data_IF_601357572694
#
_entry.id   IF_601357572694
#
_cell.length_a   1.000
_cell.length_b   1.000
_cell.length_c   1.000
_cell.angle_alpha   90.00
_cell.angle_beta   90.00
_cell.angle_gamma   90.00
#
_symmetry.space_group_name_H-M   'P 1'
#
loop_
_entity.id
_entity.type
_entity.pdbx_description
1 polymer ?
#
# COMPACT_ATOMS: atom_id res chain seq x y z
N UNK A 1 19.14 43.53 5.17
CA UNK A 1 19.64 42.10 4.86
C UNK A 1 20.14 41.95 3.19
N UNK A 2 20.51 41.44 2.63
CA UNK A 2 20.90 41.23 1.23
C UNK A 2 20.31 39.43 1.11
N UNK A 3 19.59 39.40 0.09
CA UNK A 3 18.57 37.80 -0.43
C UNK A 3 19.44 37.25 -0.50
N UNK A 4 19.56 36.48 -0.06
CA UNK A 4 20.50 35.42 -0.08
C UNK A 4 20.40 34.57 -1.34
N UNK A 5 21.21 34.88 -2.75
CA UNK A 5 20.73 34.12 -3.65
C UNK A 5 20.33 32.30 -3.49
N UNK A 6 18.72 32.13 -3.90
CA UNK A 6 18.53 30.63 -3.54
C UNK A 6 19.63 29.76 -4.21
N UNK A 7 21.03 28.63 -3.57
CA UNK A 7 21.74 27.81 -4.01
C UNK A 7 20.67 26.85 -4.79
N UNK A 8 20.82 27.06 -5.82
CA UNK A 8 20.01 25.65 -6.71
C UNK A 8 20.62 24.77 -6.39
N UNK A 9 20.73 23.74 -5.87
CA UNK A 9 21.16 22.12 -5.52
C UNK A 9 20.51 21.86 -6.65
N UNK A 10 21.44 20.71 -6.94
CA UNK A 10 20.94 20.14 -7.76
C UNK A 10 20.32 20.16 -9.68
N UNK A 11 21.51 19.88 -10.68
CA UNK A 11 21.29 19.59 -11.87
C UNK A 11 19.96 18.56 -11.68
N UNK A 12 18.80 18.41 -12.40
CA UNK A 12 18.23 17.25 -12.52
C UNK A 12 18.79 16.44 -13.20
N UNK A 13 19.47 15.14 -12.63
CA UNK A 13 19.69 14.20 -13.20
C UNK A 13 18.82 13.80 -14.25
N UNK A 14 19.20 13.61 -15.92
CA UNK A 14 18.51 13.38 -16.93
C UNK A 14 17.85 12.00 -16.51
N UNK A 15 16.87 12.12 -15.98
CA UNK A 15 15.85 11.20 -15.55
C UNK A 15 14.58 10.61 -16.96
N UNK A 16 14.38 9.85 -17.17
CA UNK A 16 13.16 9.49 -18.18
C UNK A 16 12.26 10.49 -17.43
N UNK A 17 11.37 10.82 -18.41
CA UNK A 17 10.06 11.78 -18.42
C UNK A 17 9.32 11.11 -18.43
N UNK A 18 8.47 11.33 -16.94
CA UNK A 18 7.45 10.53 -16.88
C UNK A 18 6.14 10.71 -17.80
N UNK A 19 5.45 9.89 -18.45
CA UNK A 19 4.58 9.93 -19.58
C UNK A 19 3.20 9.23 -18.86
N UNK A 20 1.90 10.71 -19.01
CA UNK A 20 0.72 10.64 -18.87
C UNK A 20 0.07 10.03 -19.54
N UNK A 21 -1.13 9.26 -19.65
CA UNK A 21 -2.45 9.61 -20.25
C UNK A 21 -3.55 9.08 -19.84
N UNK A 22 -4.50 9.75 -20.03
CA UNK A 22 -5.90 9.26 -19.12
C UNK A 22 -7.15 9.26 -20.46
N UNK A 23 -7.24 7.33 -20.05
CA UNK A 23 -8.42 7.07 -20.94
C UNK A 23 -9.94 7.57 -20.68
N UNK A 24 -10.55 7.69 -21.59
CA UNK A 24 -12.20 8.11 -21.66
C UNK A 24 -12.41 8.11 -20.69
N UNK A 25 -12.53 6.85 -19.77
CA UNK A 25 -13.33 6.13 -18.17
C UNK A 25 -12.64 6.68 -17.07
N UNK A 26 -11.77 7.50 -17.64
CA UNK A 26 -10.96 8.73 -16.39
C UNK A 26 -9.47 7.90 -16.07
N UNK A 27 -9.51 6.15 -16.32
CA UNK A 27 -8.74 5.59 -15.96
C UNK A 27 -6.68 6.02 -16.29
N UNK A 28 -6.16 6.49 -15.49
CA UNK A 28 -5.09 6.70 -15.88
C UNK A 28 -3.72 5.95 -16.00
N UNK A 29 -3.02 6.01 -17.10
CA UNK A 29 -1.62 5.19 -17.44
C UNK A 29 -0.41 6.07 -17.25
N UNK A 30 0.39 5.39 -16.28
CA UNK A 30 1.66 6.62 -16.14
C UNK A 30 2.66 5.39 -16.31
N UNK A 31 3.35 5.95 -16.87
CA UNK A 31 4.72 5.38 -17.42
C UNK A 31 5.96 5.90 -17.47
N UNK A 32 7.18 5.27 -17.05
CA UNK A 32 8.76 5.85 -16.45
C UNK A 32 9.05 4.72 -17.67
N UNK A 33 9.37 5.04 -18.99
CA UNK A 33 10.33 3.90 -19.93
C UNK A 33 11.77 4.25 -19.88
N UNK A 34 11.88 2.87 -19.31
CA UNK A 34 13.70 2.38 -19.96
C UNK A 34 13.83 1.89 -20.52
N UNK A 35 14.34 2.24 -22.33
CA UNK A 35 14.11 1.45 -23.60
C UNK A 35 15.73 0.21 -23.12
N UNK A 36 16.63 0.31 -22.55
CA UNK A 36 17.49 -0.63 -22.68
C UNK A 36 17.45 -1.83 -21.65
N UNK A 37 15.79 -1.36 -20.83
CA UNK A 37 15.86 -2.53 -19.78
C UNK A 37 15.02 -3.78 -20.33
N UNK A 38 15.31 -4.80 -19.85
CA UNK A 38 15.00 -6.32 -21.04
C UNK A 38 13.96 -6.51 -20.34
N UNK A 39 13.34 -5.82 -18.51
CA UNK A 39 12.43 -6.24 -17.86
C UNK A 39 11.72 -5.05 -17.46
N UNK A 40 10.25 -5.43 -17.30
CA UNK A 40 9.27 -4.07 -17.04
C UNK A 40 8.48 -4.62 -15.70
N UNK A 41 8.49 -3.81 -14.69
CA UNK A 41 7.63 -3.81 -13.96
C UNK A 41 6.17 -3.27 -14.23
N UNK A 42 4.91 -3.83 -14.14
CA UNK A 42 3.96 -3.64 -14.48
C UNK A 42 2.86 -2.98 -12.39
N UNK A 43 2.06 -2.13 -12.03
CA UNK A 43 1.50 -2.03 -11.37
C UNK A 43 0.28 -1.24 -11.50
N UNK A 44 -0.87 -1.77 -10.54
CA UNK A 44 -2.46 -1.30 -10.52
C UNK A 44 -2.82 -0.75 -9.18
N UNK A 45 -2.43 0.40 -9.22
CA UNK A 45 -2.82 1.01 -7.57
C UNK A 45 -4.81 1.28 -7.72
N UNK A 46 -4.70 0.89 -6.61
CA UNK A 46 -6.44 1.09 -6.53
C UNK A 46 -6.45 2.12 -5.11
N UNK A 47 -7.27 3.81 -5.52
CA UNK A 47 -6.89 4.23 -4.17
C UNK A 47 -8.30 3.94 -3.17
N UNK A 48 -8.48 2.89 -2.78
CA UNK A 48 -9.23 2.07 -1.83
C UNK A 48 -8.82 1.20 -1.01
N UNK A 49 -9.06 0.89 0.26
CA UNK A 49 -8.44 0.17 1.19
C UNK A 49 -9.50 -0.05 2.66
N UNK A 50 -8.54 -0.22 3.55
CA UNK A 50 -9.50 -0.35 4.69
C UNK A 50 -10.31 0.79 5.15
N UNK A 51 -9.45 1.44 4.90
CA UNK A 51 -10.35 3.05 5.16
C UNK A 51 -11.50 3.46 4.81
N UNK A 52 -11.72 2.84 3.56
CA UNK A 52 -13.10 3.00 2.33
C UNK A 52 -13.87 1.96 3.24
N UNK A 53 -13.92 1.06 4.22
CA UNK A 53 -14.47 -0.18 4.67
C UNK A 53 -15.49 0.29 5.92
N UNK A 54 -16.77 -0.04 6.15
CA UNK A 54 -17.57 -0.34 7.19
C UNK A 54 -16.82 -0.30 8.01
N UNK A 55 -17.50 -0.40 9.57
CA UNK A 55 -16.91 -1.16 10.78
C UNK A 55 -17.57 -2.75 10.96
N UNK A 56 -18.45 -3.05 9.64
CA UNK A 56 -19.25 -4.42 9.91
C UNK A 56 -18.38 -5.23 8.94
N UNK A 57 -17.71 -4.24 7.82
CA UNK A 57 -16.83 -5.27 6.66
C UNK A 57 -15.22 -4.59 6.74
N UNK A 58 -15.09 -4.50 7.83
CA UNK A 58 -13.33 -3.92 8.27
C UNK A 58 -12.67 -5.88 7.68
N UNK A 59 -11.48 -5.54 7.04
CA UNK A 59 -10.67 -6.91 6.45
C UNK A 59 -11.46 -7.31 5.07
N UNK A 60 -12.67 -6.50 4.37
CA UNK A 60 -12.55 -6.98 3.27
C UNK A 60 -11.65 -6.29 2.13
N UNK A 61 -11.12 -5.23 2.17
CA UNK A 61 -9.82 -5.24 1.46
C UNK A 61 -8.59 -6.39 1.29
N UNK A 62 -8.35 -6.50 2.71
CA UNK A 62 -7.10 -7.76 2.68
C UNK A 62 -7.78 -9.13 2.67
N UNK A 63 -9.24 -9.37 2.59
CA UNK A 63 -9.84 -10.58 2.00
C UNK A 63 -9.45 -10.88 0.37
N UNK A 64 -10.03 -9.56 -0.07
CA UNK A 64 -10.02 -9.49 -1.78
C UNK A 64 -8.89 -9.71 -2.36
N UNK A 65 -7.70 -8.99 -1.70
CA UNK A 65 -6.38 -9.49 -1.62
C UNK A 65 -6.03 -11.07 -1.99
N UNK A 66 -6.46 -11.90 -1.15
CA UNK A 66 -6.05 -12.98 -0.97
C UNK A 66 -7.14 -13.84 -1.97
N UNK A 67 -8.27 -13.54 -2.17
CA UNK A 67 -8.75 -13.70 -3.42
C UNK A 67 -8.46 -14.37 -4.73
N UNK A 68 -8.13 -12.45 -4.73
CA UNK A 68 -7.48 -12.44 -6.04
C UNK A 68 -6.79 -13.27 -6.73
N UNK A 69 -5.71 -14.14 -6.37
CA UNK A 69 -5.03 -14.87 -6.97
C UNK A 69 -5.61 -16.57 -6.71
N UNK A 70 -7.00 -16.82 -6.31
CA UNK A 70 -7.61 -18.32 -6.70
C UNK A 70 -8.35 -18.42 -7.69
N UNK A 71 -8.25 -17.73 -8.73
CA UNK A 71 -8.83 -17.78 -9.89
C UNK A 71 -9.99 -17.03 -10.41
N UNK A 72 -10.26 -17.15 -11.96
CA UNK A 72 -10.75 -16.24 -12.73
C UNK A 72 -12.05 -17.09 -12.72
N UNK A 73 -12.68 -16.03 -13.64
CA UNK A 73 -13.92 -17.11 -14.90
C UNK A 73 -12.87 -17.55 -15.80
N UNK A 74 -12.18 -17.35 -16.62
CA UNK A 74 -11.19 -17.39 -17.51
C UNK A 74 -9.95 -18.57 -17.21
N UNK A 75 -9.49 -18.68 -16.11
CA UNK A 75 -8.29 -19.07 -15.29
C UNK A 75 -8.86 -20.07 -14.09
N UNK A 76 -8.49 -20.97 -14.29
CA UNK A 76 -8.57 -21.70 -12.75
C UNK A 76 -7.38 -21.30 -12.10
N UNK A 77 -7.01 -21.62 -10.63
CA UNK A 77 -6.29 -20.85 -10.19
C UNK A 77 -4.64 -21.56 -10.20
N UNK A 78 -5.14 -22.91 -10.72
CA UNK A 78 -3.39 -23.78 -11.02
C UNK A 78 -3.06 -23.13 -12.22
N UNK A 79 -4.18 -23.19 -13.19
CA UNK A 79 -3.78 -21.99 -14.75
C UNK A 79 -3.02 -20.74 -14.72
N UNK A 80 -3.78 -20.47 -13.68
CA UNK A 80 -3.27 -18.84 -13.51
C UNK A 80 -1.50 -18.74 -13.11
N UNK A 81 -1.68 -19.55 -12.01
CA UNK A 81 -0.12 -20.25 -11.32
C UNK A 81 0.83 -20.41 -12.37
N UNK A 82 0.51 -21.54 -12.61
CA UNK A 82 1.20 -22.16 -14.20
C UNK A 82 1.61 -21.18 -15.29
N UNK A 83 0.87 -20.38 -15.60
CA UNK A 83 0.88 -19.07 -16.67
C UNK A 83 1.86 -17.93 -16.07
N UNK A 84 1.65 -17.22 -14.92
CA UNK A 84 2.90 -16.67 -14.26
C UNK A 84 3.72 -17.14 -14.21
N UNK A 85 4.31 -18.80 -13.89
CA UNK A 85 5.17 -18.96 -13.64
C UNK A 85 5.96 -19.73 -15.02
N UNK A 86 5.24 -19.82 -16.02
CA UNK A 86 5.57 -20.06 -17.13
C UNK A 86 6.41 -18.75 -17.90
N UNK A 87 6.06 -17.31 -17.83
CA UNK A 87 6.55 -16.64 -18.41
C UNK A 87 7.85 -15.78 -17.70
N UNK A 88 7.76 -16.63 -16.10
CA UNK A 88 9.32 -16.28 -15.24
C UNK A 88 8.60 -14.94 -14.50
N UNK A 89 7.56 -14.47 -14.49
CA UNK A 89 6.90 -13.48 -14.05
C UNK A 89 7.06 -13.58 -12.51
N UNK A 90 6.69 -12.77 -11.46
CA UNK A 90 6.90 -12.76 -10.40
C UNK A 90 5.27 -11.51 -10.31
N UNK A 91 4.24 -12.21 -10.03
CA UNK A 91 2.94 -11.26 -9.47
C UNK A 91 2.75 -11.43 -8.08
N UNK A 92 2.30 -9.85 -7.55
CA UNK A 92 1.91 -10.14 -6.26
C UNK A 92 0.78 -8.89 -6.26
N UNK A 93 0.74 -8.99 -4.43
CA UNK A 93 -0.01 -7.72 -4.22
C UNK A 93 -0.05 -7.35 -2.60
N UNK A 94 -0.23 -6.26 -2.39
CA UNK A 94 -0.48 -5.93 -0.99
C UNK A 94 -1.59 -4.64 -0.65
N UNK A 95 -2.25 -5.05 0.67
CA UNK A 95 -2.94 -3.72 0.76
C UNK A 95 -2.14 -2.82 1.94
N UNK A 96 -2.55 -1.55 2.14
CA UNK A 96 -2.33 -0.34 3.02
C UNK A 96 -3.77 -0.31 3.44
N UNK A 97 -3.62 1.06 4.75
CA UNK A 97 -4.99 1.60 4.94
C UNK A 97 -6.16 2.90 3.76
N UNK A 98 -4.88 2.62 2.74
CA UNK A 98 -5.50 4.01 2.19
C UNK A 98 -5.70 3.17 0.58
N UNK A 99 -4.51 2.24 0.36
CA UNK A 99 -4.42 1.67 -1.32
C UNK A 99 -4.24 0.02 -1.38
N UNK A 100 -4.52 -0.55 -2.14
CA UNK A 100 -4.75 -1.80 -2.71
C UNK A 100 -3.53 -2.05 -3.48
N UNK A 101 -2.52 -2.59 -4.06
CA UNK A 101 -1.19 -2.39 -5.24
C UNK A 101 -1.75 -4.02 -5.82
N UNK A 102 -1.82 -4.09 -6.93
CA UNK A 102 -1.51 -5.52 -7.61
C UNK A 102 -0.50 -5.30 -8.64
N UNK A 103 0.69 -5.82 -8.58
CA UNK A 103 1.93 -5.72 -9.56
C UNK A 103 2.86 -6.96 -10.00
N UNK A 104 3.01 -7.12 -11.44
CA UNK A 104 3.58 -8.04 -12.09
C UNK A 104 5.18 -7.20 -12.20
N UNK A 105 6.33 -8.18 -12.22
CA UNK A 105 7.23 -8.01 -12.56
C UNK A 105 7.64 -9.07 -13.89
N UNK A 106 8.36 -8.93 -15.13
CA UNK A 106 8.44 -9.84 -15.90
C UNK A 106 9.29 -9.31 -17.16
N UNK A 107 10.18 -9.94 -18.07
CA UNK A 107 10.24 -9.45 -19.61
C UNK A 107 9.58 -8.45 -20.02
N UNK A 108 10.14 -7.37 -21.01
CA UNK A 108 9.58 -6.43 -21.79
C UNK A 108 8.23 -7.56 -22.88
N UNK A 109 9.21 -8.12 -23.20
CA UNK A 109 7.82 -8.80 -24.47
C UNK A 109 6.56 -9.32 -23.72
N UNK A 110 6.81 -9.74 -22.72
CA UNK A 110 5.18 -10.58 -21.83
C UNK A 110 4.37 -9.33 -20.95
N UNK A 111 4.90 -8.19 -21.14
CA UNK A 111 3.94 -6.38 -20.62
C UNK A 111 2.76 -6.51 -20.95
N UNK A 112 2.31 -6.97 -22.20
CA UNK A 112 0.81 -7.29 -22.78
C UNK A 112 0.09 -8.47 -21.82
N UNK A 113 0.72 -9.96 -21.83
CA UNK A 113 0.28 -10.59 -20.87
C UNK A 113 0.16 -10.44 -19.68
N UNK A 114 1.08 -9.88 -18.59
CA UNK A 114 0.93 -9.37 -17.59
C UNK A 114 -0.36 -8.32 -16.87
N UNK A 115 -0.49 -7.58 -18.33
CA UNK A 115 -1.42 -6.67 -17.75
C UNK A 115 -3.26 -7.21 -18.13
N UNK A 116 -3.03 -8.26 -19.05
CA UNK A 116 -3.86 -9.13 -19.13
C UNK A 116 -4.09 -10.17 -18.02
N UNK A 117 -3.42 -10.46 -17.43
CA UNK A 117 -3.68 -10.96 -16.20
C UNK A 117 -3.91 -10.38 -14.69
N UNK A 118 -3.44 -9.63 -14.56
CA UNK A 118 -4.15 -8.30 -13.73
C UNK A 118 -5.57 -7.92 -14.05
N UNK A 119 -5.81 -7.98 -14.99
CA UNK A 119 -7.50 -7.23 -15.72
C UNK A 119 -8.06 -8.48 -15.63
N UNK A 120 -7.91 -9.80 -15.87
CA UNK A 120 -8.88 -10.92 -15.56
C UNK A 120 -9.12 -11.30 -13.90
N UNK A 121 -7.89 -10.76 -13.09
CA UNK A 121 -7.95 -10.77 -11.76
C UNK A 121 -8.95 -10.24 -10.82
N UNK A 122 -8.37 -8.54 -11.65
CA UNK A 122 -9.45 -7.31 -10.52
C UNK A 122 -10.47 -7.37 -11.47
N UNK A 123 -11.33 -7.70 -12.52
CA UNK A 123 -12.61 -8.00 -12.77
C UNK A 123 -13.29 -9.37 -13.29
N UNK A 124 -12.93 -10.43 -13.14
CA UNK A 124 -13.76 -11.40 -13.48
C UNK A 124 -13.09 -12.67 -11.78
N UNK A 125 -12.44 -11.96 -11.06
CA UNK A 125 -12.36 -12.84 -9.80
C UNK A 125 -13.92 -14.07 -9.42
N UNK A 126 -13.62 -15.34 -9.43
CA UNK A 126 -14.51 -16.01 -9.15
C UNK A 126 -15.49 -16.27 -8.25
N UNK A 127 -14.65 -15.65 -7.23
CA UNK A 127 -15.32 -15.35 -5.57
C UNK A 127 -15.66 -16.73 -4.87
N UNK A 128 -15.77 -18.05 -5.37
CA UNK A 128 -15.86 -19.34 -4.64
C UNK A 128 -15.88 -19.12 -3.28
N UNK A 129 -17.26 -19.60 -2.62
CA UNK A 129 -17.59 -19.96 -1.45
C UNK A 129 -16.38 -20.44 -0.70
N UNK A 130 -16.53 -22.05 -1.72
CA UNK A 130 -14.81 -22.70 -1.09
C UNK A 130 -13.82 -22.31 -0.74
N UNK A 131 -13.27 -21.59 -1.98
CA UNK A 131 -12.14 -20.34 -2.24
C UNK A 131 -12.31 -19.82 -0.59
N UNK A 132 -13.59 -18.97 -0.56
CA UNK A 132 -13.78 -17.73 0.60
C UNK A 132 -13.24 -18.60 2.45
N UNK A 133 -14.28 -19.37 2.23
CA UNK A 133 -13.62 -20.49 3.43
C UNK A 133 -12.37 -20.93 3.71
N UNK A 134 -11.42 -21.59 2.84
CA UNK A 134 -10.04 -21.97 2.65
C UNK A 134 -9.57 -20.64 2.98
N UNK A 135 -9.41 -19.28 2.42
CA UNK A 135 -8.59 -18.30 2.53
C UNK A 135 -9.06 -17.86 3.99
N UNK A 136 -10.17 -17.90 4.63
CA UNK A 136 -10.48 -17.52 5.82
C UNK A 136 -9.48 -18.05 7.36
N UNK A 137 -9.20 -19.43 7.01
CA UNK A 137 -8.53 -20.34 7.86
C UNK A 137 -6.87 -19.81 7.61
N UNK A 138 -6.33 -18.94 6.71
CA UNK A 138 -5.54 -18.71 5.83
C UNK A 138 -5.00 -17.25 6.40
N UNK A 139 -5.98 -15.96 6.43
CA UNK A 139 -6.35 -15.06 6.85
C UNK A 139 -6.27 -14.85 8.53
N UNK A 140 -7.08 -15.84 8.96
CA UNK A 140 -6.90 -16.21 10.66
C UNK A 140 -5.46 -16.83 11.68
N UNK A 141 -5.02 -17.72 10.44
CA UNK A 141 -3.33 -17.83 10.74
C UNK A 141 -2.55 -16.71 10.80
N UNK A 142 -2.36 -16.13 9.64
CA UNK A 142 -1.47 -14.80 9.73
C UNK A 142 -1.99 -13.61 10.32
N UNK A 143 -3.53 -13.28 10.70
CA UNK A 143 -3.63 -12.74 11.91
C UNK A 143 -2.67 -13.05 13.07
N UNK A 144 -2.72 -14.40 13.58
CA UNK A 144 -1.81 -14.82 14.95
C UNK A 144 -0.56 -14.81 14.69
N UNK A 145 0.41 -14.74 12.99
CA UNK A 145 1.22 -14.35 12.83
C UNK A 145 1.88 -12.58 13.38
N UNK A 146 1.07 -12.04 12.68
CA UNK A 146 0.93 -10.40 12.93
C UNK A 146 0.93 -10.30 14.27
N UNK A 147 0.23 -10.69 15.27
CA UNK A 147 -0.41 -10.48 16.30
C UNK A 147 1.25 -10.87 17.27
N UNK A 148 2.23 -11.80 16.67
CA UNK A 148 3.65 -11.79 17.37
C UNK A 148 4.49 -10.88 17.20
N UNK A 149 4.19 -9.93 16.31
CA UNK A 149 5.10 -8.64 15.56
C UNK A 149 4.95 -7.93 16.18
N UNK A 150 5.28 -7.24 17.13
CA UNK A 150 5.21 -6.41 18.63
C UNK A 150 5.24 -4.94 18.02
N UNK A 151 6.09 -4.98 16.93
CA UNK A 151 6.15 -3.77 15.80
C UNK A 151 4.72 -2.98 15.37
N UNK A 152 4.52 -4.24 14.23
CA UNK A 152 2.93 -4.09 13.80
C UNK A 152 1.76 -4.15 14.81
N UNK A 153 1.64 -4.55 15.92
CA UNK A 153 0.83 -4.37 16.69
C UNK A 153 0.66 -2.58 17.67
N UNK A 154 2.12 -2.24 17.81
CA UNK A 154 1.87 -1.32 18.45
C UNK A 154 1.84 0.26 17.24
N UNK A 155 2.17 -0.48 16.35
CA UNK A 155 1.61 0.97 14.96
C UNK A 155 0.15 0.76 15.10
N UNK A 156 -0.51 -0.56 14.87
CA UNK A 156 -1.93 -0.91 14.84
C UNK A 156 -2.74 -0.33 16.36
N UNK A 157 -2.43 -0.39 17.35
CA UNK A 157 -2.93 0.46 18.45
C UNK A 157 -2.59 2.19 18.27
N UNK A 158 -1.15 2.58 18.11
CA UNK A 158 -1.14 3.44 17.50
C UNK A 158 -2.13 4.44 16.79
N UNK A 159 -2.35 3.90 15.42
CA UNK A 159 -3.61 4.30 14.71
C UNK A 159 -4.43 4.56 15.62
N UNK A 160 -5.13 3.72 16.11
CA UNK A 160 -6.58 3.03 16.75
C UNK A 160 -6.78 3.99 17.80
N UNK A 161 -5.41 4.39 18.73
CA UNK A 161 -5.83 5.97 19.64
C UNK A 161 -5.81 7.20 18.87
N UNK A 162 -4.80 6.94 17.78
CA UNK A 162 -4.44 8.35 17.37
C UNK A 162 -5.77 9.17 16.69
N UNK A 163 -6.59 7.89 15.60
CA UNK A 163 -8.06 8.36 14.61
C UNK A 163 -8.97 7.78 15.75
N UNK A 164 -9.60 7.88 16.91
CA UNK A 164 -10.55 6.93 17.85
C UNK A 164 -11.79 6.77 16.83
N UNK A 165 -12.68 6.24 16.54
CA UNK A 165 -13.82 6.40 15.63
C UNK A 165 -13.66 7.03 14.48
N UNK A 166 -12.95 6.84 13.83
CA UNK A 166 -12.74 7.20 12.15
C UNK A 166 -12.04 6.25 11.48
N UNK A 167 -12.13 6.24 10.49
CA UNK A 167 -12.08 4.74 8.97
C UNK A 167 -10.35 4.67 9.42
N UNK A 168 -9.52 6.25 9.58
CA UNK A 168 -7.97 5.67 9.71
C UNK A 168 -7.63 4.84 11.01
N UNK A 169 -8.09 4.70 12.05
CA UNK A 169 -8.04 3.77 13.08
C UNK A 169 -8.49 2.55 13.00
N UNK A 170 -9.12 1.88 11.61
CA UNK A 170 -9.24 0.48 11.70
C UNK A 170 -7.77 -0.01 11.89
N UNK A 171 -7.60 -1.55 11.69
CA UNK A 171 -6.56 -2.15 11.62
C UNK A 171 -7.00 -2.54 9.72
N UNK A 172 -5.87 -2.99 8.96
CA UNK A 172 -5.72 -3.97 7.98
C UNK A 172 -6.55 -5.05 7.98
N UNK A 173 -6.25 -6.12 8.72
CA UNK A 173 -6.94 -7.72 8.79
C UNK A 173 -8.42 -7.64 9.35
N UNK A 174 -8.67 -6.26 9.79
CA UNK A 174 -9.75 -6.04 10.98
C UNK A 174 -9.85 -7.10 12.01
N UNK A 175 -10.88 -7.01 12.64
CA UNK A 175 -11.61 -8.06 13.79
C UNK A 175 -11.62 -9.64 13.44
N UNK A 176 -10.80 -10.21 14.16
CA UNK A 176 -11.61 -11.69 14.67
C UNK A 176 -12.77 -11.78 13.94
N UNK A 177 -13.89 -11.15 14.68
CA UNK A 177 -15.23 -11.24 14.22
C UNK A 177 -15.99 -10.88 12.80
N UNK A 178 -15.30 -10.69 12.24
CA UNK A 178 -15.41 -9.11 10.89
C UNK A 178 -14.95 -10.88 10.10
N UNK A 179 -13.86 -10.99 10.18
CA UNK A 179 -13.32 -12.63 9.50
C UNK A 179 -14.28 -13.54 9.08
N UNK A 180 -14.29 -13.47 10.46
CA UNK A 180 -15.25 -15.12 10.53
C UNK A 180 -16.72 -14.65 9.78
N UNK A 181 -17.09 -13.39 9.40
CA UNK A 181 -18.45 -12.85 9.13
C UNK A 181 -18.69 -12.70 7.80
N UNK A 182 -17.66 -12.32 6.93
CA UNK A 182 -16.79 -11.68 5.79
C UNK A 182 -17.79 -12.82 4.89
N UNK A 183 -18.60 -12.13 3.71
CA UNK A 183 -19.17 -13.37 2.90
C UNK A 183 -18.89 -12.80 1.27
N UNK A 184 -19.42 -13.61 0.67
CA UNK A 184 -19.31 -13.25 -0.67
C UNK A 184 -19.77 -12.07 -1.27
N UNK A 185 -21.19 -11.81 -0.70
CA UNK A 185 -21.67 -10.18 -1.19
C UNK A 185 -21.16 -9.07 -0.35
N UNK A 186 -20.40 -9.03 0.56
CA UNK A 186 -19.99 -8.41 1.07
C UNK A 186 -18.46 -7.42 -0.17
N UNK A 187 -17.75 -8.80 -0.65
CA UNK A 187 -16.58 -8.97 -1.46
C UNK A 187 -16.83 -8.26 -2.55
N UNK A 188 -18.17 -8.82 -3.34
CA UNK A 188 -18.68 -8.14 -4.67
C UNK A 188 -19.28 -6.63 -4.10
N UNK A 189 -19.93 -6.50 -3.58
CA UNK A 189 -20.20 -4.68 -2.90
C UNK A 189 -19.23 -3.72 -2.99
N UNK A 190 -17.60 -4.54 -2.16
CA UNK A 190 -16.42 -3.79 -2.14
C UNK A 190 -16.05 -3.72 -3.35
N UNK A 191 -16.20 -4.62 -4.19
CA UNK A 191 -15.51 -3.92 -5.91
C UNK A 191 -16.45 -3.52 -6.76
N UNK A 192 -17.43 -3.63 -6.46
CA UNK A 192 -18.67 -2.64 -7.06
C UNK A 192 -18.62 -1.02 -6.98
N UNK A 193 -18.14 -1.07 -5.49
CA UNK A 193 -17.99 0.49 -4.98
C UNK A 193 -16.81 1.13 -5.23
N UNK A 194 -15.73 0.69 -4.98
CA UNK A 194 -14.14 0.65 -5.03
C UNK A 194 -13.32 0.68 -6.23
N UNK A 195 -13.41 -0.63 -7.11
CA UNK A 195 -13.05 -0.44 -8.00
C UNK A 195 -13.35 -0.11 -9.46
N UNK A 196 -13.43 0.97 -9.16
CA UNK A 196 -13.57 2.26 -10.41
C UNK A 196 -12.42 3.06 -10.93
N UNK A 197 -12.30 3.22 -12.65
CA UNK A 197 -11.51 3.63 -13.26
C UNK A 197 -10.91 4.90 -12.95
N UNK A 198 -11.98 5.76 -12.53
CA UNK A 198 -11.71 6.80 -11.33
C UNK A 198 -10.43 6.67 -10.08
N UNK A 199 -10.63 5.93 -9.87
CA UNK A 199 -9.69 5.73 -8.65
C UNK A 199 -8.40 4.47 -8.63
N UNK A 200 -8.53 4.30 -10.15
CA UNK A 200 -7.31 3.34 -10.65
C UNK A 200 -5.97 4.23 -11.16
N UNK A 201 -4.89 3.61 -11.23
CA UNK A 201 -4.20 3.79 -11.86
C UNK A 201 -3.17 3.23 -12.29
N UNK A 202 -3.14 2.72 -13.12
CA UNK A 202 -2.05 1.60 -14.34
C UNK A 202 -0.89 2.12 -14.67
N UNK A 203 0.36 1.80 -13.88
CA UNK A 203 1.81 2.25 -13.72
C UNK A 203 2.84 0.98 -14.70
N UNK A 204 3.58 1.68 -15.81
CA UNK A 204 4.41 0.64 -16.07
C UNK A 204 6.13 1.51 -15.90
N UNK A 205 6.73 0.51 -15.75
CA UNK A 205 8.61 1.29 -15.18
C UNK A 205 9.06 0.58 -15.84
N UNK A 206 10.45 0.16 -16.15
CA UNK A 206 11.29 -0.38 -17.32
C UNK A 206 11.20 -0.56 -18.80
N UNK A 207 11.29 -1.73 -19.07
CA UNK A 207 11.33 -2.04 -20.59
C UNK A 207 9.59 -2.01 -21.33
N UNK A 208 9.57 -0.59 -21.03
CA UNK A 208 7.81 -0.58 -21.35
C UNK A 208 7.77 0.39 -22.28
N UNK A 209 6.90 0.25 -23.40
CA UNK A 209 6.78 1.43 -24.57
C UNK A 209 4.94 2.17 -23.65
N UNK A 210 5.26 3.51 -23.78
CA UNK A 210 3.88 4.19 -23.71
C UNK A 210 2.71 3.92 -23.93
N UNK A 211 3.01 4.14 -25.67
CA UNK A 211 1.63 3.29 -26.76
C UNK A 211 0.84 2.32 -26.07
N UNK A 212 2.02 1.28 -26.00
CA UNK A 212 1.58 -0.46 -26.20
C UNK A 212 0.97 -0.07 -24.64
N UNK A 213 1.42 -0.04 -23.52
CA UNK A 213 0.50 0.26 -22.50
C UNK A 213 -0.54 1.10 -22.32
N UNK A 214 -0.82 1.68 -23.03
CA UNK A 214 -2.03 2.79 -23.16
C UNK A 214 -2.53 1.97 -24.22
N UNK A 215 -2.85 1.36 -24.67
CA UNK A 215 -3.75 0.29 -25.84
C UNK A 215 -4.06 -0.56 -25.17
N UNK A 216 -2.99 -1.57 -24.39
CA UNK A 216 -3.40 -2.67 -23.02
C UNK A 216 -4.80 -2.65 -22.50
N UNK A 217 -4.14 -0.53 -21.72
CA UNK A 217 -4.76 -0.35 -20.82
C UNK A 217 -6.73 -0.34 -21.37
N UNK A 218 -6.60 0.54 -22.55
CA UNK A 218 -7.64 0.59 -23.54
C UNK A 218 -8.45 -0.74 -23.90
N UNK A 219 -7.60 -1.68 -24.38
CA UNK A 219 -8.41 -2.98 -24.37
C UNK A 219 -9.00 -3.96 -23.14
N UNK A 220 -8.34 -3.72 -21.88
CA UNK A 220 -8.63 -4.32 -21.17
C UNK A 220 -9.72 -3.69 -20.28
N UNK A 221 -9.16 -2.56 -19.46
CA UNK A 221 -10.20 -1.67 -18.70
C UNK A 221 -10.77 -0.50 -18.91
N UNK A 222 -11.41 -0.60 -20.43
CA UNK A 222 -12.26 0.75 -21.19
C UNK A 222 -13.67 0.32 -20.64
N UNK A 223 -13.73 -1.12 -20.12
CA UNK A 223 -15.31 -0.92 -19.23
C UNK A 223 -15.88 -1.03 -18.31
N UNK A 224 -14.67 -0.37 -17.32
CA UNK A 224 -14.71 -0.17 -15.95
C UNK A 224 -15.24 0.85 -15.78
N UNK A 225 -16.06 0.72 -14.38
CA UNK A 225 -17.16 1.96 -14.54
C UNK A 225 -16.41 3.07 -13.89
N UNK A 226 -17.22 3.81 -13.63
CA UNK A 226 -16.72 5.13 -13.10
C UNK A 226 -17.70 5.66 -11.86
N UNK A 227 -16.82 6.02 -10.67
CA UNK A 227 -17.68 6.35 -9.59
C UNK A 227 -18.66 7.45 -10.29
N UNK A 228 -19.69 6.91 -9.68
CA UNK A 228 -21.13 8.76 -9.21
C UNK A 228 -20.30 9.89 -8.74
N UNK A 229 -19.40 9.76 -8.16
CA UNK A 229 -18.25 11.50 -7.88
C UNK A 229 -17.36 10.75 -8.34
N UNK A 230 -16.81 11.29 -9.39
CA UNK A 230 -15.21 10.79 -9.71
C UNK A 230 -13.85 11.68 -9.03
N UNK A 231 -13.29 11.06 -8.42
CA UNK A 231 -12.13 11.84 -7.93
C UNK A 231 -10.95 12.11 -8.94
N UNK A 232 -10.99 13.57 -8.97
CA UNK A 232 -9.98 13.95 -10.18
C UNK A 232 -8.45 13.40 -9.35
N UNK A 233 -7.58 13.29 -10.56
CA UNK A 233 -6.52 12.94 -9.82
C UNK A 233 -5.12 14.29 -9.10
N UNK A 234 -4.63 13.71 -7.80
CA UNK A 234 -4.28 14.61 -6.92
C UNK A 234 -5.12 15.31 -5.93
N UNK A 235 -6.71 14.76 -6.04
CA UNK A 235 -7.62 14.85 -4.92
C UNK A 235 -7.87 14.09 -3.48
N UNK A 236 -8.08 14.31 -2.66
CA UNK A 236 -7.98 12.99 -1.57
C UNK A 236 -9.62 12.68 -1.73
N UNK A 237 -9.30 11.46 -2.08
CA UNK A 237 -10.90 10.31 -1.68
C UNK A 237 -11.32 10.37 -0.19
N UNK A 238 -10.68 10.68 0.56
CA UNK A 238 -11.45 10.60 1.77
C UNK A 238 -11.45 11.89 2.37
N UNK A 239 -12.64 12.63 3.47
CA UNK A 239 -12.59 13.64 4.09
C UNK A 239 -10.98 13.72 5.33
N UNK A 240 -10.72 14.54 5.57
CA UNK A 240 -9.57 14.69 6.49
C UNK A 240 -10.22 13.91 8.37
N UNK A 241 -8.82 13.41 8.20
CA UNK A 241 -9.15 12.49 9.66
C UNK A 241 -8.68 13.76 11.11
N UNK A 242 -8.97 13.66 12.00
CA UNK A 242 -8.71 14.22 13.20
C UNK A 242 -8.31 13.65 14.14
N UNK A 243 -6.68 14.43 14.08
CA UNK A 243 -5.72 13.46 15.75
C UNK A 243 -6.44 13.57 16.63
N UNK A 244 -6.80 13.10 17.50
CA UNK A 244 -7.47 12.93 19.05
C UNK A 244 -6.48 12.90 19.86
N UNK A 245 -4.91 12.20 19.82
CA UNK A 245 -3.84 12.88 20.61
C UNK A 245 -4.36 12.06 22.01
N UNK A 246 -4.46 10.82 22.32
CA UNK A 246 -4.97 9.84 22.90
C UNK A 246 -3.71 8.79 23.68
N UNK A 247 -3.38 8.33 24.47
CA UNK A 247 -2.71 6.95 25.00
C UNK A 247 -3.67 5.95 24.66
N UNK A 248 -2.99 4.43 24.97
CA UNK A 248 -3.61 3.11 25.46
C UNK A 248 -2.34 2.49 25.91
N UNK A 249 -2.08 1.75 26.83
CA UNK A 249 -0.99 0.65 27.95
C UNK A 249 -1.61 -0.72 27.93
N UNK A 250 -0.77 -1.19 26.97
CA UNK A 250 -1.25 -2.79 27.01
C UNK A 250 -0.29 -3.18 28.11
N UNK A 251 -0.58 -3.73 29.41
CA UNK A 251 0.53 -4.53 30.13
C UNK A 251 0.42 -5.61 29.82
N UNK A 252 1.96 -6.48 29.79
CA UNK A 252 2.17 -7.93 29.87
C UNK A 252 3.25 -7.59 30.39
N UNK A 253 3.80 -8.06 31.82
CA UNK A 253 4.49 -8.49 32.74
C UNK A 253 5.17 -9.69 32.02
N UNK A 254 5.14 -11.06 31.26
CA UNK A 254 5.48 -11.66 30.56
C UNK A 254 6.97 -11.22 29.73
N UNK A 255 6.56 -10.03 28.97
CA UNK A 255 7.45 -9.38 28.16
C UNK A 255 8.66 -8.82 28.61
N UNK A 256 9.93 -9.70 28.19
CA UNK A 256 11.14 -8.90 28.65
C UNK A 256 11.46 -7.69 27.94
N UNK A 257 11.02 -6.87 27.23
CA UNK A 257 10.77 -5.31 26.76
C UNK A 257 10.11 -5.29 26.08
N UNK A 258 9.68 -3.64 26.56
CA UNK A 258 8.28 -2.64 26.42
C UNK A 258 8.54 -2.28 24.91
N UNK A 259 7.49 -2.23 24.09
CA UNK A 259 7.48 -1.51 22.76
C UNK A 259 6.62 -0.69 22.92
N UNK A 260 7.05 1.40 22.53
CA UNK A 260 6.72 2.17 22.44
C UNK A 260 6.40 3.04 21.35
N UNK A 261 5.37 3.01 21.15
CA UNK A 261 5.24 4.39 19.81
C UNK A 261 4.77 5.34 20.23
N UNK A 262 5.21 6.87 20.05
CA UNK A 262 5.05 8.37 20.16
C UNK A 262 4.76 8.34 19.32
N UNK A 263 3.15 9.42 18.20
CA UNK A 263 2.96 10.44 17.51
C UNK A 263 2.74 11.88 18.06
N UNK A 264 2.77 12.88 16.91
CA UNK A 264 2.27 14.30 17.05
C UNK A 264 1.49 14.24 15.67
N UNK A 265 0.60 14.61 15.35
CA UNK A 265 -0.29 15.13 14.10
C UNK A 265 0.50 15.55 12.74
N UNK A 266 0.80 14.49 11.75
CA UNK A 266 1.66 14.73 10.81
C UNK A 266 0.79 16.08 10.05
N UNK A 267 1.41 15.81 8.58
CA UNK A 267 0.75 16.34 7.38
C UNK A 267 0.29 15.45 6.83
N UNK A 268 -0.66 15.17 5.56
CA UNK A 268 -0.97 14.82 4.64
C UNK A 268 0.06 14.87 3.27
N UNK A 269 -0.03 14.45 2.14
CA UNK A 269 1.08 13.97 1.34
C UNK A 269 1.24 15.30 0.10
N UNK A 270 0.03 16.48 0.27
CA UNK A 270 -0.13 17.40 -0.68
C UNK A 270 -0.10 18.55 -0.01
N UNK A 271 0.43 18.77 1.42
CA UNK A 271 0.86 20.05 2.57
C UNK A 271 2.35 20.21 2.01
N UNK A 272 2.45 21.47 1.77
CA UNK A 272 3.72 21.82 1.46
C UNK A 272 4.93 21.26 2.56
N UNK A 273 4.39 21.12 3.94
CA UNK A 273 5.27 20.72 4.82
C UNK A 273 5.76 19.44 5.12
N UNK A 274 5.18 18.58 3.73
CA UNK A 274 5.62 16.87 3.61
C UNK A 274 7.41 16.96 3.73
N UNK A 275 7.86 17.85 2.72
CA UNK A 275 8.99 17.27 2.58
C UNK A 275 9.75 18.11 3.89
N UNK A 276 9.13 19.57 4.85
CA UNK A 276 10.11 19.68 5.88
C UNK A 276 10.24 18.50 6.64
N UNK A 277 8.70 17.48 7.12
CA UNK A 277 8.68 16.59 7.99
C UNK A 277 9.62 16.06 7.96
N UNK A 278 9.66 15.26 6.55
CA UNK A 278 11.04 14.17 6.30
C UNK A 278 11.86 14.67 6.40
N UNK A 279 12.61 15.95 6.31
CA UNK A 279 13.88 16.08 6.93
C UNK A 279 13.74 15.78 8.47
N UNK A 280 12.88 16.76 8.88
CA UNK A 280 12.58 16.41 10.25
C UNK A 280 12.79 14.81 10.82
N UNK A 281 12.36 13.44 10.33
CA UNK A 281 12.37 12.46 10.28
C UNK A 281 13.89 12.29 10.42
N UNK A 282 14.53 12.26 9.00
CA UNK A 282 15.90 12.21 9.12
C UNK A 282 17.19 12.79 9.83
N UNK A 283 16.59 13.39 10.76
CA UNK A 283 17.12 14.71 12.05
C UNK A 283 17.07 13.56 12.86
N UNK A 284 15.75 12.87 13.28
CA UNK A 284 15.66 12.59 14.47
C UNK A 284 16.37 10.95 14.25
N UNK A 285 16.52 10.40 13.22
CA UNK A 285 16.94 9.26 12.82
C UNK A 285 16.28 7.93 13.08
N UNK A 286 17.26 6.94 12.90
CA UNK A 286 16.99 5.67 13.56
C UNK A 286 18.75 4.59 14.81
N UNK A 287 18.36 4.09 15.07
CA UNK A 287 19.30 3.79 16.30
C UNK A 287 19.06 2.31 16.50
N UNK A 288 19.74 1.82 16.25
CA UNK A 288 20.22 0.53 17.06
C UNK A 288 21.24 -0.46 17.82
N UNK A 289 21.41 -0.84 19.16
CA UNK A 289 22.45 -0.95 20.08
C UNK A 289 23.69 -2.17 19.29
N UNK A 290 22.90 -2.68 18.51
CA UNK A 290 23.73 -4.26 17.98
C UNK A 290 24.63 -3.53 16.28
N UNK A 291 24.53 -2.27 16.12
CA UNK A 291 25.21 -1.81 15.02
C UNK A 291 26.62 -1.57 15.85
N UNK A 292 27.57 -2.15 14.96
CA UNK A 292 29.07 -1.65 15.49
C UNK A 292 29.32 -0.39 15.63
N UNK A 293 28.66 0.46 15.05
CA UNK A 293 28.90 1.80 15.33
C UNK A 293 27.83 3.09 15.89
N UNK A 294 27.35 2.39 16.71
CA UNK A 294 25.74 2.58 17.30
C UNK A 294 26.03 3.84 18.21
N UNK A 295 27.49 3.60 19.12
CA UNK A 295 27.83 4.90 19.59
C UNK A 295 28.75 5.71 18.80
N UNK A 296 29.03 5.85 17.83
CA UNK A 296 29.01 6.99 16.66
C UNK A 296 27.91 7.84 16.41
N UNK A 297 26.88 7.50 16.06
CA UNK A 297 25.95 8.02 16.01
C UNK A 297 25.79 9.43 16.07
N UNK A 298 25.23 9.95 14.69
CA UNK A 298 25.56 11.92 14.98
C UNK A 298 23.99 12.63 16.11
N UNK A 299 22.79 11.74 15.86
CA UNK A 299 21.71 12.34 16.34
C UNK A 299 21.97 11.98 17.94
N UNK A 300 21.61 13.39 18.26
CA UNK A 300 21.60 13.77 19.95
C UNK A 300 21.07 12.95 20.34
N UNK A 301 19.81 12.23 20.05
CA UNK A 301 18.43 11.27 20.24
C UNK A 301 19.39 10.03 20.83
N UNK A 302 19.80 9.33 19.32
CA UNK A 302 21.24 8.21 19.48
C UNK A 302 22.46 8.42 20.80
N UNK A 303 22.62 9.62 20.45
CA UNK A 303 23.65 9.48 21.85
C UNK A 303 23.04 9.34 23.53
N UNK A 304 22.04 10.33 23.55
CA UNK A 304 20.83 10.23 24.14
C UNK A 304 20.81 8.41 25.07
N UNK A 305 20.46 7.93 24.47
CA UNK A 305 19.66 6.50 24.51
C UNK A 305 21.07 5.73 24.50
N UNK A 306 22.12 5.49 23.93
CA UNK A 306 23.39 4.73 23.99
C UNK A 306 23.77 4.96 25.17
N UNK A 307 24.34 6.44 25.65
CA UNK A 307 24.89 6.54 26.69
C UNK A 307 24.30 6.04 28.00
N UNK A 308 23.03 6.29 28.09
CA UNK A 308 21.90 5.79 29.15
C UNK A 308 21.77 4.58 29.34
N UNK A 309 21.69 3.56 28.28
CA UNK A 309 20.88 2.17 28.18
C UNK A 309 19.94 2.19 28.51
N UNK A 310 19.17 3.15 27.29
CA UNK A 310 17.41 3.44 27.50
C UNK A 310 17.03 2.61 26.78
N UNK A 311 16.84 2.13 25.37
CA UNK A 311 16.91 1.17 24.53
C UNK A 311 17.55 0.22 23.79
N UNK A 312 17.23 -0.87 23.52
CA UNK A 312 17.49 -1.45 22.29
C UNK A 312 17.52 -1.45 21.18
N UNK A 313 17.08 -0.62 20.66
CA UNK A 313 16.55 0.10 19.55
C UNK A 313 15.62 1.31 19.17
N UNK A 314 15.30 2.21 18.11
CA UNK A 314 14.35 3.28 18.23
C UNK A 314 14.50 3.40 16.76
N UNK A 315 13.10 3.92 16.06
CA UNK A 315 13.23 4.10 14.44
C UNK A 315 11.89 5.17 14.74
N UNK A 316 12.59 5.91 13.58
CA UNK A 316 11.56 7.44 13.32
C UNK A 316 10.71 7.24 11.91
N UNK A 317 9.07 7.23 12.37
CA UNK A 317 8.81 7.01 11.16
C UNK A 317 7.54 8.19 10.44
N UNK A 318 7.13 7.62 9.71
CA UNK A 318 6.24 8.58 8.80
C UNK A 318 5.24 8.07 7.94
N UNK A 319 3.97 8.12 8.66
CA UNK A 319 2.94 6.98 8.12
C UNK A 319 2.30 7.62 6.93
N UNK A 320 2.59 9.21 6.49
CA UNK A 320 2.32 10.00 5.40
C UNK A 320 2.81 9.74 4.52
#
# INVERSE_FOLDING_TARGET
RPIRPLRSFATVVNSPTTQLTTLSNGLTVATEAHPHAETATVVFWIAASSRAETDKTNGTAQFLEHMAFKGTNKRSQHALELEVENLGAHLNAYTSREQIVYYAKSFRKDVGQTVDIISDILQNSKLENSAIERERDVILREQQEVDKQMEEVVFDHLHAVAFQGQPLGRTILGPKQNILSINRNDLDSYIKTNYTADRMVLVGTGGVDHNELVKHAEKHFSSLPVSANPIPLGRLAHPKTQFIGSEVRIRDDTSPTAHIAIAVEGVGWSSPDYYPMLVMQSIMGNWDRSLGAASLMSSQLSHIISSNNLANSFMSFSTS
#
